data_IF_203165120934
#
_entry.id   IF_203165120934
#
_cell.length_a   1.000
_cell.length_b   1.000
_cell.length_c   1.000
_cell.angle_alpha   90.00
_cell.angle_beta   90.00
_cell.angle_gamma   90.00
#
_symmetry.space_group_name_H-M   'P 1'
#
loop_
_entity.id
_entity.type
_entity.pdbx_description
1 polymer ?
#
# COMPACT_ATOMS: atom_id res chain seq x y z
N UNK A 1 4.10 -36.44 -7.42
CA UNK A 1 3.41 -35.28 -6.42
C UNK A 1 1.87 -34.89 -6.99
N UNK A 2 1.18 -34.91 -6.12
CA UNK A 2 -0.97 -34.43 -6.61
C UNK A 2 -0.81 -33.22 -6.87
N UNK A 3 -0.86 -32.50 -8.25
CA UNK A 3 -1.31 -31.16 -8.27
C UNK A 3 -2.77 -31.05 -8.84
N UNK A 4 -2.98 -30.02 -8.57
CA UNK A 4 -4.54 -29.02 -8.84
C UNK A 4 -4.24 -27.82 -9.51
N UNK A 5 -5.47 -28.18 -10.63
CA UNK A 5 -5.74 -27.03 -11.21
C UNK A 5 -6.56 -25.56 -10.45
N UNK A 6 -5.51 -24.86 -10.34
CA UNK A 6 -5.84 -23.57 -10.24
C UNK A 6 -6.72 -22.60 -11.00
N UNK A 7 -7.91 -22.58 -11.53
CA UNK A 7 -8.66 -21.11 -12.03
C UNK A 7 -9.09 -19.63 -11.23
N UNK A 8 -8.06 -19.02 -11.41
CA UNK A 8 -8.46 -17.46 -11.04
C UNK A 8 -8.96 -16.25 -11.77
N UNK A 9 -9.69 -15.66 -11.50
CA UNK A 9 -11.17 -14.81 -11.69
C UNK A 9 -9.97 -12.94 -11.48
N UNK A 10 -10.23 -12.40 -12.38
CA UNK A 10 -9.69 -11.11 -12.17
C UNK A 10 -10.86 -10.43 -11.94
N UNK A 11 -10.90 -8.79 -11.47
CA UNK A 11 -12.15 -7.88 -11.51
C UNK A 11 -12.65 -7.75 -12.69
N UNK A 12 -11.96 -7.64 -13.51
CA UNK A 12 -12.31 -7.29 -14.79
C UNK A 12 -13.04 -8.61 -15.79
N UNK A 13 -12.77 -10.10 -15.46
CA UNK A 13 -13.19 -10.68 -15.41
C UNK A 13 -12.04 -11.66 -16.30
N UNK A 14 -11.05 -11.06 -16.68
CA UNK A 14 -9.66 -12.33 -17.42
C UNK A 14 -10.01 -13.50 -16.44
N UNK A 15 -9.43 -14.52 -17.07
CA UNK A 15 -9.21 -15.61 -16.69
C UNK A 15 -7.79 -16.55 -16.74
N UNK A 16 -6.95 -16.63 -15.50
CA UNK A 16 -5.80 -17.15 -15.46
C UNK A 16 -5.66 -18.81 -14.76
N UNK A 17 -4.84 -19.94 -15.35
CA UNK A 17 -4.72 -20.84 -15.00
C UNK A 17 -3.70 -21.31 -14.65
N UNK A 18 -3.37 -22.10 -13.55
CA UNK A 18 -1.86 -22.70 -13.42
C UNK A 18 -2.09 -24.13 -12.37
N UNK A 19 -1.07 -24.88 -12.38
CA UNK A 19 -1.06 -25.97 -11.60
C UNK A 19 -0.63 -25.79 -10.57
N UNK A 20 -0.99 -26.26 -9.45
CA UNK A 20 -0.45 -26.17 -7.95
C UNK A 20 -0.09 -27.26 -7.07
N UNK A 21 0.95 -27.42 -6.93
CA UNK A 21 1.47 -28.51 -6.10
C UNK A 21 0.48 -28.69 -4.46
N UNK A 22 -0.02 -29.88 -3.84
CA UNK A 22 -0.33 -29.66 -2.23
C UNK A 22 0.10 -29.28 -1.37
N UNK A 23 1.19 -29.02 -1.62
CA UNK A 23 1.95 -28.69 -0.60
C UNK A 23 2.72 -26.61 -0.72
N UNK A 24 2.19 -26.87 -2.03
CA UNK A 24 3.18 -25.57 -2.59
C UNK A 24 1.53 -23.91 -2.34
N UNK A 25 2.15 -23.31 -1.86
CA UNK A 25 1.14 -21.59 -1.55
C UNK A 25 1.05 -21.43 -2.89
N UNK A 26 -0.25 -21.05 -3.54
CA UNK A 26 -1.01 -20.51 -4.41
C UNK A 26 -0.34 -19.17 -4.94
N UNK A 27 0.53 -18.72 -4.56
CA UNK A 27 1.05 -17.01 -4.98
C UNK A 27 2.45 -18.19 -5.40
N UNK A 28 3.47 -19.05 -4.39
CA UNK A 28 4.19 -19.85 -5.54
C UNK A 28 3.71 -20.60 -6.80
N UNK A 29 3.19 -21.20 -6.34
CA UNK A 29 2.75 -21.62 -7.85
C UNK A 29 2.30 -20.70 -9.03
N UNK A 30 1.84 -19.97 -8.63
CA UNK A 30 1.42 -18.80 -9.90
C UNK A 30 3.34 -18.14 -10.29
N UNK A 31 3.83 -17.80 -9.64
CA UNK A 31 5.10 -17.29 -9.46
C UNK A 31 6.02 -18.39 -10.68
N UNK A 32 5.48 -19.90 -10.33
CA UNK A 32 6.71 -20.60 -10.98
C UNK A 32 6.23 -20.68 -12.63
N UNK A 33 4.58 -20.31 -12.82
CA UNK A 33 4.59 -20.09 -14.27
C UNK A 33 4.16 -18.71 -15.05
N UNK A 34 5.39 -18.06 -14.05
CA UNK A 34 5.66 -16.71 -14.64
C UNK A 34 4.51 -15.77 -14.69
N UNK A 35 3.48 -16.15 -13.52
CA UNK A 35 2.09 -15.43 -13.40
C UNK A 35 2.34 -14.94 -12.01
N UNK A 36 2.61 -13.75 -11.82
CA UNK A 36 3.59 -12.87 -11.01
C UNK A 36 2.01 -11.80 -10.27
N UNK A 37 1.33 -12.60 -9.37
CA UNK A 37 0.73 -11.76 -8.88
C UNK A 37 0.76 -11.03 -7.64
N UNK A 38 -0.45 -9.69 -7.57
CA UNK A 38 0.33 -8.57 -6.57
C UNK A 38 0.30 -9.24 -5.11
N UNK A 39 1.22 -8.74 -4.34
CA UNK A 39 1.55 -9.43 -2.95
C UNK A 39 2.75 -8.28 -2.40
N UNK A 40 2.58 -8.95 -0.80
CA UNK A 40 4.08 -7.53 -0.27
C UNK A 40 4.33 -8.26 -0.05
N UNK A 41 4.24 -8.59 1.54
CA UNK A 41 4.71 -9.51 2.96
C UNK A 41 5.18 -10.55 2.77
N UNK A 42 4.31 -11.42 2.27
CA UNK A 42 4.60 -12.98 2.00
C UNK A 42 4.59 -14.27 2.95
N UNK A 43 4.47 -13.35 3.96
CA UNK A 43 4.37 -13.99 5.52
C UNK A 43 2.93 -14.13 6.36
N UNK A 44 1.74 -13.58 5.50
CA UNK A 44 0.37 -13.52 6.01
C UNK A 44 0.13 -12.13 6.55
N UNK A 45 0.98 -11.27 6.88
CA UNK A 45 0.63 -10.21 8.05
C UNK A 45 -0.29 -8.58 7.37
N UNK A 46 0.27 -8.91 5.69
CA UNK A 46 -0.44 -7.37 5.07
C UNK A 46 -1.94 -7.64 4.46
N UNK A 47 -2.22 -8.74 4.48
CA UNK A 47 -3.19 -8.26 2.91
C UNK A 47 -3.62 -8.54 1.82
N UNK A 48 -2.56 -8.54 1.55
CA UNK A 48 -2.13 -7.61 0.02
C UNK A 48 -2.32 -8.75 -0.85
N UNK A 49 -2.53 -10.20 -0.65
CA UNK A 49 -2.65 -11.35 -1.54
C UNK A 49 -4.11 -11.70 -1.19
N UNK A 50 -4.93 -11.64 -0.76
CA UNK A 50 -6.34 -11.84 -0.09
C UNK A 50 -7.14 -12.07 -1.69
N UNK A 51 -7.46 -13.51 -1.93
CA UNK A 51 -8.44 -13.67 -2.71
C UNK A 51 -9.35 -14.27 -2.10
N UNK A 52 -10.80 -14.45 -3.26
CA UNK A 52 -12.08 -15.86 -2.60
C UNK A 52 -11.88 -16.59 -3.12
N UNK A 53 -12.37 -17.63 -2.16
CA UNK A 53 -12.83 -18.85 -2.82
C UNK A 53 -13.74 -19.07 -3.29
N UNK A 54 -14.59 -19.47 -4.38
CA UNK A 54 -15.35 -19.44 -5.24
C UNK A 54 -15.87 -20.96 -4.73
N UNK A 55 -15.06 -22.00 -5.56
CA UNK A 55 -15.06 -23.73 -5.30
C UNK A 55 -13.65 -23.87 -4.76
N UNK A 56 -13.69 -25.43 -3.92
CA UNK A 56 -12.89 -26.36 -3.90
C UNK A 56 -12.14 -25.50 -2.62
N UNK A 57 -11.41 -26.64 -1.92
CA UNK A 57 -11.12 -26.51 -0.51
C UNK A 57 -9.52 -25.96 -0.49
N UNK A 58 -8.98 -25.47 0.32
CA UNK A 58 -7.65 -25.45 0.76
C UNK A 58 -7.07 -25.20 2.60
N UNK A 59 -6.21 -25.79 2.34
CA UNK A 59 -5.52 -25.94 3.77
C UNK A 59 -5.22 -24.21 3.82
N UNK A 60 -5.52 -23.88 4.90
CA UNK A 60 -5.18 -22.31 4.96
C UNK A 60 -5.06 -22.31 6.17
N UNK A 61 -3.65 -21.66 6.77
CA UNK A 61 -2.92 -20.83 7.86
C UNK A 61 -3.39 -19.36 8.20
N UNK A 62 -4.59 -19.24 8.66
CA UNK A 62 -5.47 -18.79 9.24
C UNK A 62 -4.63 -17.26 9.97
N UNK A 63 -4.15 -16.24 9.08
CA UNK A 63 -3.83 -15.05 10.02
C UNK A 63 -4.79 -15.04 11.12
N UNK A 64 -3.59 -15.04 12.88
CA UNK A 64 -3.89 -15.50 13.63
C UNK A 64 -4.44 -13.69 14.46
N UNK A 65 -5.57 -12.85 13.66
CA UNK A 65 -5.81 -11.81 13.68
C UNK A 65 -6.86 -11.45 14.15
N UNK A 66 -7.24 -12.62 13.91
CA UNK A 66 -9.38 -12.13 14.28
C UNK A 66 -9.90 -13.11 14.91
N UNK A 67 -10.03 -12.86 16.39
CA UNK A 67 -10.76 -13.66 17.55
C UNK A 67 -12.30 -13.29 17.05
N UNK A 68 -12.74 -12.85 16.33
CA UNK A 68 -14.34 -12.56 15.45
C UNK A 68 -14.91 -14.11 14.93
N UNK A 69 -15.89 -14.14 15.07
CA UNK A 69 -16.51 -15.31 14.38
C UNK A 69 -17.52 -14.85 13.13
N UNK A 70 -15.85 -16.08 12.21
CA UNK A 70 -16.04 -15.25 10.86
C UNK A 70 -17.55 -15.50 10.28
N UNK A 71 -17.96 -14.54 9.70
CA UNK A 71 -19.57 -14.45 8.74
C UNK A 71 -19.39 -15.58 7.45
N UNK A 72 -20.48 -16.28 6.98
CA UNK A 72 -19.95 -17.38 6.02
C UNK A 72 -18.93 -16.52 4.51
N UNK A 73 -19.09 -15.61 4.79
CA UNK A 73 -18.36 -14.71 3.69
C UNK A 73 -16.82 -14.73 3.77
N UNK A 74 -16.35 -14.23 5.40
CA UNK A 74 -15.13 -14.41 5.66
C UNK A 74 -14.50 -15.46 5.63
N UNK A 75 -15.18 -16.75 5.62
CA UNK A 75 -14.54 -17.68 5.72
C UNK A 75 -14.24 -18.49 4.00
N UNK A 76 -14.55 -17.38 2.79
CA UNK A 76 -13.65 -17.87 2.04
C UNK A 76 -12.61 -17.59 1.30
N UNK A 77 -12.33 -16.07 2.18
CA UNK A 77 -10.94 -15.04 1.84
C UNK A 77 -9.98 -15.83 2.31
N UNK A 78 -9.13 -15.94 1.47
CA UNK A 78 -7.83 -16.63 1.78
C UNK A 78 -6.50 -15.59 1.41
N UNK A 79 -5.26 -15.96 2.08
CA UNK A 79 -4.49 -15.20 1.88
C UNK A 79 -3.07 -16.15 0.62
N UNK A 80 -3.23 -16.02 -0.50
CA UNK A 80 -2.32 -16.30 -1.58
C UNK A 80 -0.98 -17.11 -1.17
N UNK A 81 -0.60 -16.20 -0.34
CA UNK A 81 0.50 -16.92 -0.01
C UNK A 81 1.04 -17.75 1.24
N UNK A 82 -0.13 -18.18 1.63
CA UNK A 82 -0.23 -18.74 2.92
C UNK A 82 -1.47 -20.23 2.41
N UNK A 83 -1.83 -20.08 1.49
CA UNK A 83 -3.18 -20.77 1.15
C UNK A 83 -2.44 -21.72 0.44
N UNK A 84 -3.03 -23.44 0.37
CA UNK A 84 -2.57 -24.72 0.03
C UNK A 84 -3.77 -25.57 -0.52
N UNK A 85 -3.32 -25.55 -1.52
CA UNK A 85 -4.83 -26.54 -2.27
C UNK A 85 -4.81 -27.53 -2.10
N UNK A 86 -6.37 -28.47 -1.53
CA UNK A 86 -6.44 -30.05 -1.21
C UNK A 86 -7.14 -30.12 -2.33
N UNK A 87 -7.83 -29.39 -2.83
CA UNK A 87 -8.83 -29.59 -4.31
C UNK A 87 -8.32 -28.97 -5.85
N UNK A 88 -9.23 -29.09 -6.89
CA UNK A 88 -9.11 -28.12 -7.83
C UNK A 88 -9.96 -26.96 -7.10
N UNK A 89 -9.43 -25.21 -7.30
CA UNK A 89 -9.83 -24.22 -7.19
C UNK A 89 -10.25 -23.34 -7.75
N UNK A 90 -11.49 -22.39 -7.84
CA UNK A 90 -11.82 -21.41 -8.50
C UNK A 90 -11.83 -19.99 -7.10
N UNK A 91 -11.13 -19.05 -8.19
CA UNK A 91 -11.03 -17.88 -6.95
C UNK A 91 -10.93 -17.21 -7.50
N UNK A 92 -11.37 -15.86 -6.97
CA UNK A 92 -11.69 -13.94 -7.62
C UNK A 92 -10.64 -13.52 -7.09
N UNK A 93 -9.85 -12.61 -7.65
CA UNK A 93 -9.13 -11.72 -7.21
C UNK A 93 -9.00 -9.86 -7.27
N UNK A 94 -9.26 -10.00 -6.31
CA UNK A 94 -9.76 -8.49 -6.05
C UNK A 94 -9.24 -7.07 -7.21
N UNK A 95 -8.33 -7.35 -7.40
CA UNK A 95 -7.87 -6.43 -8.88
C UNK A 95 -7.88 -6.90 -10.35
N UNK A 96 -7.47 -5.61 -11.12
CA UNK A 96 -7.95 -6.00 -12.75
C UNK A 96 -6.52 -6.89 -13.36
N UNK A 97 -6.86 -6.88 -14.46
CA UNK A 97 -5.57 -8.12 -15.52
C UNK A 97 -4.77 -6.95 -15.36
N UNK A 98 -4.65 -6.13 -15.65
CA UNK A 98 -3.20 -5.00 -15.90
C UNK A 98 -2.29 -4.90 -14.62
N UNK A 99 -2.78 -5.23 -13.29
CA UNK A 99 -1.82 -5.88 -12.50
C UNK A 99 -1.18 -6.99 -12.38
N UNK A 100 -1.52 -7.96 -13.49
CA UNK A 100 -0.49 -9.65 -13.16
C UNK A 100 0.08 -9.13 -14.18
N UNK A 101 1.28 -9.44 -13.53
CA UNK A 101 2.49 -9.16 -14.62
C UNK A 101 2.95 -10.97 -14.97
N UNK A 102 3.40 -11.35 -16.40
CA UNK A 102 3.95 -12.15 -17.32
C UNK A 102 5.32 -12.39 -17.46
N UNK A 103 6.10 -11.38 -17.01
CA UNK A 103 7.23 -11.11 -16.63
C UNK A 103 8.05 -10.80 -15.59
N UNK A 104 9.21 -11.18 -14.97
CA UNK A 104 9.87 -10.40 -14.10
C UNK A 104 9.70 -9.43 -13.88
N UNK A 105 9.51 -9.34 -12.57
CA UNK A 105 9.41 -7.55 -11.53
C UNK A 105 10.70 -7.09 -12.01
N UNK A 106 11.00 -6.09 -12.69
CA UNK A 106 12.72 -5.28 -13.04
C UNK A 106 13.01 -5.16 -11.60
N UNK A 107 14.57 -5.14 -11.78
CA UNK A 107 15.67 -5.13 -10.82
C UNK A 107 16.58 -4.53 -11.26
N UNK A 108 16.53 -3.00 -10.76
CA UNK A 108 17.53 -1.76 -10.93
C UNK A 108 18.58 -1.53 -9.89
N UNK A 109 19.14 -0.75 -10.27
CA UNK A 109 20.23 -0.50 -9.77
C UNK A 109 19.52 1.36 -9.36
N UNK A 110 19.49 2.13 -8.43
CA UNK A 110 19.52 3.42 -8.03
C UNK A 110 20.58 3.56 -7.05
N UNK A 111 20.94 5.14 -7.44
CA UNK A 111 22.00 6.25 -6.34
C UNK A 111 20.97 6.85 -5.37
N UNK A 112 21.57 7.25 -4.04
CA UNK A 112 21.08 7.70 -3.30
C UNK A 112 21.54 9.15 -3.52
N UNK A 113 20.61 10.22 -3.93
CA UNK A 113 20.64 11.90 -4.73
C UNK A 113 20.37 12.67 -3.20
N UNK A 114 19.57 12.15 -2.09
CA UNK A 114 19.43 12.84 -1.21
C UNK A 114 18.68 12.01 0.12
N UNK A 115 19.24 12.29 1.40
CA UNK A 115 18.83 11.17 2.54
C UNK A 115 18.66 12.68 3.87
N UNK A 116 17.54 13.23 4.14
CA UNK A 116 17.26 14.09 5.12
C UNK A 116 16.13 13.55 6.28
N UNK A 117 16.64 13.62 7.43
CA UNK A 117 16.03 13.65 8.86
C UNK A 117 14.79 14.39 8.60
N UNK A 118 13.17 14.20 8.26
CA UNK A 118 12.17 14.88 8.35
C UNK A 118 11.47 14.59 9.90
N UNK A 119 11.54 13.96 10.39
CA UNK A 119 10.78 14.21 11.82
C UNK A 119 11.83 12.81 12.70
N UNK A 120 11.76 12.48 14.28
CA UNK A 120 12.39 11.94 14.51
C UNK A 120 12.67 10.78 14.41
N UNK A 121 13.54 9.64 13.73
CA UNK A 121 13.81 8.26 13.65
C UNK A 121 12.73 8.24 11.92
N UNK A 122 12.73 9.18 11.38
CA UNK A 122 11.98 9.35 9.85
C UNK A 122 13.01 9.93 8.97
N UNK A 123 13.08 8.92 7.80
CA UNK A 123 14.08 9.42 6.68
C UNK A 123 13.16 9.76 5.63
N UNK A 124 13.20 11.19 4.74
CA UNK A 124 13.40 11.62 3.64
C UNK A 124 13.90 10.55 2.18
N UNK A 125 14.16 9.99 1.84
CA UNK A 125 14.88 9.15 0.85
C UNK A 125 15.02 9.43 -0.21
N UNK A 126 15.87 10.14 -1.22
CA UNK A 126 15.55 10.43 -2.66
C UNK A 126 16.75 9.36 -3.30
N UNK A 127 16.15 8.38 -4.09
CA UNK A 127 17.07 7.75 -5.41
C UNK A 127 17.03 8.38 -7.08
N UNK A 128 17.62 8.04 -7.39
CA UNK A 128 17.98 8.11 -8.69
C UNK A 128 18.72 7.21 -9.50
N UNK A 129 17.05 6.09 -10.49
CA UNK A 129 17.80 5.25 -11.21
C UNK A 129 19.05 5.43 -12.02
N UNK A 130 19.90 3.97 -11.86
CA UNK A 130 20.68 4.23 -12.64
C UNK A 130 20.35 4.01 -13.88
N UNK A 131 20.87 4.93 -15.23
CA UNK A 131 20.49 4.00 -16.46
C UNK A 131 20.86 2.81 -16.75
N UNK A 132 20.15 1.85 -17.55
CA UNK A 132 20.27 0.79 -17.79
C UNK A 132 19.45 0.40 -19.17
N UNK A 133 18.93 -1.44 -19.58
CA UNK A 133 18.20 -1.57 -20.48
C UNK A 133 17.26 -1.09 -20.60
N UNK A 134 16.18 -0.94 -19.35
CA UNK A 134 15.12 -0.24 -19.72
C UNK A 134 15.02 1.52 -19.43
N UNK A 135 16.32 1.95 -19.84
CA UNK A 135 16.20 3.26 -19.57
C UNK A 135 16.61 4.18 -18.15
N UNK A 136 15.89 5.30 -17.79
CA UNK A 136 16.17 5.84 -16.86
C UNK A 136 14.64 6.34 -16.40
N UNK A 137 13.91 6.13 -17.10
CA UNK A 137 13.08 6.91 -16.07
C UNK A 137 12.08 6.06 -15.23
N UNK A 138 11.72 6.41 -14.22
CA UNK A 138 10.92 6.01 -13.24
C UNK A 138 9.03 6.03 -13.53
N UNK A 139 8.95 4.68 -14.21
CA UNK A 139 7.58 4.71 -14.46
C UNK A 139 6.88 3.67 -13.25
N UNK A 140 5.59 4.22 -12.96
CA UNK A 140 4.60 3.53 -11.99
C UNK A 140 3.71 4.16 -11.65
N UNK A 141 2.82 3.49 -11.46
CA UNK A 141 1.12 4.04 -11.23
C UNK A 141 1.21 4.76 -9.61
N UNK A 142 0.52 6.10 -9.03
CA UNK A 142 0.35 6.35 -7.89
C UNK A 142 -0.23 6.10 -6.89
N UNK A 143 0.75 5.23 -5.92
CA UNK A 143 0.25 4.55 -4.75
C UNK A 143 1.26 3.56 -4.60
N UNK A 144 1.96 2.76 -5.84
CA UNK A 144 2.53 1.75 -6.01
C UNK A 144 3.82 1.83 -4.89
N UNK A 145 4.50 0.76 -4.65
CA UNK A 145 5.82 0.58 -3.92
C UNK A 145 7.25 0.29 -4.99
N UNK A 146 8.24 0.08 -4.12
CA UNK A 146 9.17 -0.51 -4.82
C UNK A 146 9.81 -1.80 -3.33
N UNK A 147 10.37 -2.63 -4.12
CA UNK A 147 11.33 -3.05 -2.67
C UNK A 147 12.63 -2.79 -2.96
N UNK A 148 13.33 -2.34 -1.60
CA UNK A 148 15.06 -2.39 -1.49
C UNK A 148 15.50 -3.54 -1.13
N UNK A 149 16.56 -3.51 -1.72
CA UNK A 149 17.77 -4.94 -0.80
C UNK A 149 18.50 -3.97 0.24
N UNK A 150 17.88 -4.46 1.67
CA UNK A 150 19.36 -4.27 2.55
C UNK A 150 20.57 -4.72 2.06
N UNK A 151 21.51 -3.46 2.27
CA UNK A 151 22.94 -3.49 2.11
C UNK A 151 23.26 -4.53 2.85
N UNK A 152 24.17 -5.65 2.41
CA UNK A 152 24.76 -6.82 3.10
C UNK A 152 23.78 -8.26 3.73
N UNK A 153 22.71 -8.13 2.94
CA UNK A 153 21.93 -9.09 2.90
C UNK A 153 20.90 -9.53 1.74
N UNK A 154 20.30 -10.23 2.00
CA UNK A 154 19.27 -11.41 0.96
C UNK A 154 17.94 -10.68 1.31
N UNK A 155 18.06 -9.77 2.22
CA UNK A 155 16.06 -9.66 2.54
C UNK A 155 15.97 -7.98 1.47
N UNK A 156 14.81 -7.86 1.01
CA UNK A 156 13.94 -6.72 0.46
C UNK A 156 12.91 -6.39 1.43
N UNK A 157 12.63 -4.83 1.50
CA UNK A 157 11.92 -4.51 2.19
C UNK A 157 11.11 -3.09 1.30
N UNK A 158 9.86 -3.34 1.38
CA UNK A 158 9.25 -2.57 0.36
C UNK A 158 8.83 -1.14 1.02
N UNK A 159 8.72 -0.38 0.34
CA UNK A 159 8.60 0.84 0.76
C UNK A 159 7.59 1.50 -0.36
N UNK A 160 6.53 2.55 -0.03
CA UNK A 160 6.09 2.99 -1.16
C UNK A 160 6.25 4.40 -1.58
N UNK A 161 5.74 5.03 -3.11
CA UNK A 161 6.60 5.35 -3.35
C UNK A 161 5.85 6.54 -3.12
N UNK A 162 5.95 8.14 -2.52
CA UNK A 162 5.87 9.37 -2.82
C UNK A 162 5.39 10.61 -3.50
N UNK A 163 6.37 10.05 -4.60
CA UNK A 163 6.58 10.84 -6.16
C UNK A 163 5.79 10.43 -6.97
N UNK A 164 5.58 10.95 -8.38
CA UNK A 164 4.69 10.52 -9.45
C UNK A 164 6.22 9.74 -10.00
N UNK A 165 4.98 9.33 -11.30
CA UNK A 165 6.03 8.40 -12.42
C UNK A 165 6.91 9.83 -13.25
N UNK A 166 8.16 9.75 -13.83
CA UNK A 166 9.01 10.74 -14.09
C UNK A 166 10.05 10.19 -15.09
N UNK A 167 10.68 11.16 -16.23
CA UNK A 167 11.37 10.91 -16.67
C UNK A 167 12.99 10.71 -16.49
N UNK A 168 12.86 11.29 -15.18
CA UNK A 168 14.36 12.22 -14.31
C UNK A 168 15.10 10.25 -13.46
N UNK A 169 13.74 9.48 -13.74
CA UNK A 169 14.05 8.16 -12.87
C UNK A 169 14.04 8.60 -11.05
N UNK A 170 13.97 9.62 -11.07
CA UNK A 170 13.61 9.90 -9.47
C UNK A 170 12.84 8.75 -8.47
N UNK A 171 12.77 8.03 -7.64
CA UNK A 171 12.43 7.64 -6.39
C UNK A 171 12.26 7.91 -5.45
N UNK A 172 10.76 8.72 -4.53
CA UNK A 172 10.99 9.32 -3.16
C UNK A 172 10.30 8.32 -1.95
N UNK A 173 10.93 8.06 -0.91
CA UNK A 173 10.34 7.33 -0.24
C UNK A 173 10.16 8.27 1.16
N UNK A 174 9.27 8.17 2.34
CA UNK A 174 9.54 8.03 3.56
C UNK A 174 9.54 7.27 3.98
N UNK A 175 10.67 6.64 5.20
CA UNK A 175 10.85 5.46 5.77
C UNK A 175 11.26 6.30 7.60
N UNK A 176 10.55 5.51 8.44
CA UNK A 176 10.42 5.02 9.39
C UNK A 176 11.60 4.32 10.27
N UNK A 177 12.52 4.59 11.01
CA UNK A 177 13.02 3.77 11.62
C UNK A 177 12.55 2.60 12.76
N UNK A 178 12.85 1.69 12.52
CA UNK A 178 12.08 0.48 13.52
C UNK A 178 13.74 0.02 14.55
N UNK A 179 13.54 0.00 15.86
CA UNK A 179 14.57 -0.74 16.56
C UNK A 179 15.38 -1.77 15.78
N UNK A 180 14.58 -2.84 15.24
CA UNK A 180 15.39 -3.82 14.49
C UNK A 180 15.08 -4.08 12.98
N UNK A 181 14.79 -2.60 12.80
CA UNK A 181 14.98 -2.73 11.58
C UNK A 181 16.09 -2.48 10.45
N UNK A 182 16.36 -3.27 10.21
CA UNK A 182 17.65 -3.77 8.81
C UNK A 182 17.97 -2.50 8.29
N UNK A 183 17.03 -1.85 7.73
CA UNK A 183 17.47 -0.77 6.31
C UNK A 183 17.49 0.80 7.29
N UNK A 184 16.51 0.95 8.30
CA UNK A 184 16.81 2.21 8.92
C UNK A 184 17.99 2.35 9.70
N UNK A 185 18.59 0.93 10.48
CA UNK A 185 19.92 1.33 10.70
C UNK A 185 21.06 1.21 9.41
N UNK A 186 20.56 0.83 8.85
CA UNK A 186 21.78 1.33 7.11
C UNK A 186 21.51 3.03 7.04
N UNK A 187 20.38 3.54 7.23
CA UNK A 187 20.36 5.06 6.66
C UNK A 187 20.81 5.76 7.55
N UNK A 188 21.49 5.34 8.60
CA UNK A 188 21.91 6.18 9.79
C UNK A 188 23.59 6.54 9.46
N UNK A 189 23.91 5.52 8.63
CA UNK A 189 25.38 5.64 8.05
C UNK A 189 25.64 5.55 6.48
N UNK A 190 24.51 5.43 5.94
CA UNK A 190 24.53 5.61 4.09
C UNK A 190 24.73 6.78 3.95
N UNK A 191 25.75 7.02 2.96
CA UNK A 191 26.31 8.52 2.24
C UNK A 191 25.19 8.82 0.80
N UNK A 192 25.48 10.18 0.45
CA UNK A 192 25.46 10.57 -0.81
C UNK A 192 26.08 9.71 -2.26
N UNK A 193 25.74 8.77 -3.10
CA UNK A 193 26.23 8.06 -4.14
C UNK A 193 26.23 6.51 -4.20
N UNK A 194 25.57 6.30 -2.65
CA UNK A 194 25.65 4.76 -2.15
C UNK A 194 24.29 4.40 -3.44
N UNK A 195 24.78 3.20 -3.83
CA UNK A 195 24.43 2.40 -4.42
C UNK A 195 23.08 1.36 -3.80
N UNK A 196 21.97 1.44 -4.01
CA UNK A 196 20.79 0.46 -4.06
C UNK A 196 19.95 -0.33 -5.08
N UNK A 197 20.21 -1.56 -4.76
CA UNK A 197 19.07 -2.68 -5.78
C UNK A 197 18.32 -2.60 -5.20
N UNK A 198 16.77 -1.79 -6.45
CA UNK A 198 15.48 -1.45 -5.91
C UNK A 198 14.67 -2.44 -7.47
N UNK A 199 13.90 -3.03 -6.85
CA UNK A 199 12.87 -3.81 -7.38
C UNK A 199 11.02 -3.22 -7.36
N UNK A 200 10.66 -3.43 -8.87
CA UNK A 200 9.30 -2.76 -8.86
C UNK A 200 9.12 -2.31 -10.07
N UNK A 201 8.08 -1.44 -10.35
CA UNK A 201 7.34 -0.99 -9.37
C UNK A 201 6.08 -2.14 -8.93
N UNK A 202 5.28 -2.35 -8.15
CA UNK A 202 4.68 -3.27 -7.37
C UNK A 202 3.54 -2.66 -6.65
N UNK A 203 2.50 -3.55 -6.51
CA UNK A 203 1.21 -3.26 -5.46
C UNK A 203 0.16 -2.53 -6.15
N UNK A 204 -1.15 -2.77 -5.88
CA UNK A 204 -2.39 -2.57 -6.44
C UNK A 204 -3.29 -1.14 -5.82
N UNK A 205 -2.64 -0.39 -4.98
CA UNK A 205 -3.35 0.57 -3.91
C UNK A 205 -3.36 1.94 -4.96
N UNK A 206 -3.68 1.80 -5.75
CA UNK A 206 -3.64 3.29 -6.81
C UNK A 206 -5.39 3.90 -6.74
N UNK A 207 -5.09 5.37 -7.65
CA UNK A 207 -6.27 5.67 -7.35
C UNK A 207 -7.63 4.98 -8.51
N UNK A 208 -8.67 5.25 -8.06
CA UNK A 208 -9.73 4.41 -8.77
C UNK A 208 -10.62 5.56 -9.52
N UNK A 209 -10.74 5.25 -10.68
CA UNK A 209 -11.52 6.10 -11.76
C UNK A 209 -13.04 5.78 -11.66
N UNK A 210 -14.22 6.30 -10.26
CA UNK A 210 -15.23 5.77 -10.11
C UNK A 210 -16.19 6.83 -10.07
N UNK A 211 -15.86 8.17 -10.34
CA UNK A 211 -16.91 9.07 -10.97
C UNK A 211 -16.58 10.24 -9.87
N UNK A 212 -17.07 10.99 -9.76
CA UNK A 212 -16.94 12.53 -8.73
C UNK A 212 -17.24 11.96 -7.47
N UNK A 213 -16.54 11.44 -6.94
CA UNK A 213 -17.17 11.06 -5.46
C UNK A 213 -16.25 11.94 -4.25
N UNK A 214 -16.24 12.79 -3.63
CA UNK A 214 -15.33 13.07 -2.52
C UNK A 214 -14.42 12.22 -2.17
N UNK A 215 -12.74 12.13 -1.88
CA UNK A 215 -11.65 11.26 -2.28
C UNK A 215 -11.16 11.59 -0.49
N UNK A 216 -11.63 10.86 0.65
CA UNK A 216 -10.56 10.63 1.59
C UNK A 216 -9.35 9.94 1.70
N UNK A 217 -8.38 10.58 1.84
CA UNK A 217 -7.12 10.00 2.57
C UNK A 217 -6.75 9.90 4.10
N UNK A 218 -6.48 8.42 4.46
CA UNK A 218 -6.12 8.40 5.95
C UNK A 218 -4.89 7.62 6.15
N UNK A 219 -3.97 8.56 6.18
CA UNK A 219 -2.17 8.21 6.17
C UNK A 219 -1.93 8.17 7.81
N UNK A 220 -1.31 6.90 8.12
CA UNK A 220 -0.80 6.91 9.41
C UNK A 220 0.39 7.07 9.41
N UNK A 221 1.57 7.98 10.01
CA UNK A 221 2.74 8.30 9.86
C UNK A 221 3.36 7.82 8.33
N UNK A 222 3.89 7.04 7.96
CA UNK A 222 4.81 7.07 6.54
C UNK A 222 3.69 6.10 5.92
N UNK A 223 2.43 5.93 6.36
CA UNK A 223 1.33 5.55 5.72
C UNK A 223 0.84 6.84 4.57
N UNK A 224 1.51 8.27 4.96
CA UNK A 224 1.33 8.82 4.31
C UNK A 224 2.01 8.89 2.53
N UNK A 225 2.83 8.20 2.97
CA UNK A 225 3.51 8.50 1.28
C UNK A 225 2.72 7.99 -0.15
N UNK A 226 2.14 7.02 0.30
CA UNK A 226 1.38 6.16 -0.78
C UNK A 226 0.35 7.48 -1.42
N UNK A 227 -0.22 8.17 -0.35
CA UNK A 227 -1.43 8.82 -0.30
C UNK A 227 -0.74 10.34 -1.00
N UNK A 228 0.43 11.02 -0.47
CA UNK A 228 0.80 12.35 -1.11
C UNK A 228 1.53 11.89 -2.65
N UNK A 229 1.85 10.53 -2.92
CA UNK A 229 1.62 10.30 -4.11
C UNK A 229 0.40 10.75 -5.27
N UNK A 230 -0.63 10.01 -4.95
CA UNK A 230 -1.70 10.04 -5.29
C UNK A 230 -2.41 11.68 -5.28
N UNK A 231 -2.25 12.58 -4.27
CA UNK A 231 -2.26 13.45 -4.48
C UNK A 231 -1.57 14.58 -5.49
N UNK A 232 -0.43 14.23 -5.61
CA UNK A 232 0.66 14.66 -6.82
C UNK A 232 -0.19 14.71 -8.14
N UNK A 233 -0.69 13.15 -8.43
CA UNK A 233 -0.66 12.93 -9.16
C UNK A 233 -2.26 13.50 -9.55
N UNK A 234 -3.00 13.62 -8.84
CA UNK A 234 -4.15 14.48 -8.74
C UNK A 234 -3.96 16.22 -9.32
N UNK A 235 -2.87 16.35 -8.46
CA UNK A 235 -2.75 17.84 -8.91
C UNK A 235 -2.06 18.08 -10.44
N UNK A 236 -1.47 17.24 -10.73
CA UNK A 236 -0.69 17.20 -12.20
C UNK A 236 -1.96 17.62 -12.95
N UNK A 237 -2.97 16.85 -13.05
CA UNK A 237 -4.10 16.46 -13.86
C UNK A 237 -5.42 16.77 -13.58
N UNK A 238 -5.35 18.15 -12.70
CA UNK A 238 -5.67 19.13 -12.48
C UNK A 238 -7.37 18.39 -11.65
N UNK A 239 -7.53 16.85 -11.44
CA UNK A 239 -8.93 16.76 -10.93
C UNK A 239 -9.23 17.52 -9.84
N UNK A 240 -10.53 17.83 -10.00
CA UNK A 240 -11.54 19.00 -9.34
C UNK A 240 -12.63 18.20 -8.36
N UNK A 241 -11.95 16.94 -7.72
CA UNK A 241 -12.82 15.97 -6.62
C UNK A 241 -12.68 16.89 -5.19
N UNK A 242 -13.92 16.93 -4.54
CA UNK A 242 -13.30 17.29 -3.13
C UNK A 242 -12.71 16.18 -2.45
N UNK A 243 -11.18 16.91 -1.85
CA UNK A 243 -10.58 15.95 -1.10
C UNK A 243 -10.14 15.93 0.25
N UNK A 244 -10.06 15.53 0.86
CA UNK A 244 -9.80 15.37 2.50
C UNK A 244 -9.02 14.43 2.77
N UNK A 245 -7.89 14.98 3.27
CA UNK A 245 -6.44 14.31 3.66
C UNK A 245 -6.42 14.31 5.66
N UNK A 246 -6.30 13.29 6.33
CA UNK A 246 -6.25 13.15 7.50
C UNK A 246 -4.83 12.30 7.88
N UNK A 247 -4.24 13.15 8.15
CA UNK A 247 -2.36 12.90 8.70
C UNK A 247 -2.02 12.62 10.00
N UNK A 248 -2.43 10.97 10.41
CA UNK A 248 -2.67 10.89 11.82
C UNK A 248 -1.15 10.36 12.22
N UNK A 249 -0.90 11.47 13.27
CA UNK A 249 0.74 10.80 13.81
C UNK A 249 0.73 10.49 15.38
N UNK A 250 1.49 9.93 16.18
CA UNK A 250 1.58 9.84 17.73
C UNK A 250 1.48 11.42 18.50
N UNK A 251 2.59 11.90 18.22
CA UNK A 251 3.49 12.77 18.40
C UNK A 251 3.27 14.47 17.39
N UNK A 252 3.05 15.58 17.88
CA UNK A 252 3.29 16.72 17.03
C UNK A 252 4.54 16.51 16.48
N UNK A 253 5.68 15.94 17.10
CA UNK A 253 7.06 15.94 16.95
C UNK A 253 7.22 15.00 15.34
N UNK A 254 6.06 14.57 15.32
CA UNK A 254 6.00 13.43 14.13
C UNK A 254 5.53 13.82 12.94
N UNK A 255 5.04 15.11 12.90
CA UNK A 255 4.29 16.00 11.60
C UNK A 255 5.51 16.10 10.55
N UNK A 256 5.72 15.73 9.46
CA UNK A 256 6.58 15.64 8.56
C UNK A 256 5.71 16.27 7.08
N UNK A 257 6.81 16.97 6.04
CA UNK A 257 6.10 17.12 4.54
C UNK A 257 5.10 18.23 4.99
N UNK A 258 4.81 19.23 5.85
CA UNK A 258 4.18 20.02 5.79
C UNK A 258 3.62 20.80 4.91
N UNK A 259 5.23 21.78 4.24
CA UNK A 259 5.03 22.64 3.34
C UNK A 259 4.95 21.99 2.03
N UNK A 260 4.99 20.39 2.10
CA UNK A 260 4.40 19.76 0.83
C UNK A 260 2.59 19.81 0.70
N UNK A 261 2.10 19.84 1.81
CA UNK A 261 0.53 19.38 2.05
C UNK A 261 0.18 20.14 1.72
N UNK A 262 0.78 21.68 2.16
CA UNK A 262 0.76 23.27 1.44
C UNK A 262 0.36 23.80 0.20
N UNK A 263 1.69 23.13 -0.72
CA UNK A 263 2.18 23.09 -1.89
C UNK A 263 0.80 22.78 -2.62
N UNK A 264 0.63 21.55 -2.08
CA UNK A 264 -0.85 20.14 -2.69
C UNK A 264 -2.17 21.67 -2.57
N UNK A 265 -2.57 22.15 -1.34
CA UNK A 265 -3.29 22.70 -1.27
C UNK A 265 -3.52 23.73 -2.09
N UNK A 266 -2.46 24.49 -2.36
CA UNK A 266 -2.68 25.84 -3.63
C UNK A 266 -2.76 24.92 -4.85
N UNK A 267 -2.16 23.77 -5.60
CA UNK A 267 -2.96 22.97 -6.60
C UNK A 267 -4.04 22.41 -6.33
N UNK A 268 -4.77 22.10 -5.11
CA UNK A 268 -5.85 21.34 -4.95
C UNK A 268 -7.09 22.00 -4.36
N UNK A 269 -7.81 23.12 -4.75
CA UNK A 269 -8.47 24.20 -4.07
C UNK A 269 -9.27 23.52 -3.47
N UNK A 270 -9.81 22.11 -3.40
CA UNK A 270 -10.70 21.97 -2.41
C UNK A 270 -10.63 20.69 -1.84
N UNK A 271 -8.59 20.58 -1.17
CA UNK A 271 -8.53 19.89 -0.74
C UNK A 271 -8.02 20.65 0.69
N UNK A 272 -9.21 19.59 1.59
CA UNK A 272 -8.63 19.78 3.13
C UNK A 272 -7.85 19.31 3.98
N UNK A 273 -6.92 19.34 4.74
CA UNK A 273 -5.96 18.73 5.27
C UNK A 273 -6.34 18.86 7.26
N UNK A 274 -6.29 17.71 7.32
CA UNK A 274 -6.56 17.05 9.28
C UNK A 274 -5.63 16.62 9.72
N UNK A 275 -4.99 17.38 10.46
CA UNK A 275 -3.80 16.78 11.27
C UNK A 275 -4.00 16.02 12.55
N UNK A 276 -4.55 14.65 12.89
CA UNK A 276 -4.26 14.10 13.94
C UNK A 276 -3.30 13.33 14.95
N UNK A 277 -3.40 14.36 15.73
CA UNK A 277 -1.82 14.04 17.01
C UNK A 277 -3.09 12.94 18.37
N UNK A 278 -2.64 11.76 18.51
CA UNK A 278 -3.03 11.16 19.40
C UNK A 278 -2.38 10.75 21.01
N UNK A 279 -1.21 11.73 20.96
CA UNK A 279 -0.72 11.96 22.40
C UNK A 279 -1.61 13.12 23.07
N UNK A 280 -2.01 13.07 24.65
CA UNK A 280 -2.33 13.99 25.17
C UNK A 280 -1.35 15.45 25.26
N UNK A 281 -1.61 16.51 24.81
CA UNK A 281 -0.53 17.66 25.22
C UNK A 281 -0.07 19.22 24.21
N UNK A 282 -0.65 18.27 22.77
CA UNK A 282 -0.81 19.90 22.33
C UNK A 282 -1.78 20.72 21.64
N UNK A 283 -1.95 21.81 22.83
CA UNK A 283 -2.98 23.00 22.67
C UNK A 283 -3.71 23.10 20.94
N UNK A 284 -4.82 22.75 20.88
CA UNK A 284 -5.78 23.73 19.68
C UNK A 284 -4.75 23.58 18.14
N UNK A 285 -4.22 23.09 17.69
CA UNK A 285 -3.73 23.03 16.15
C UNK A 285 -3.97 22.12 15.65
N UNK A 286 -3.94 20.92 16.31
CA UNK A 286 -4.51 19.71 15.73
C UNK A 286 -5.94 18.75 16.23
N UNK A 287 -6.63 17.74 15.62
CA UNK A 287 -7.44 17.18 15.63
C UNK A 287 -7.06 16.42 16.58
N UNK A 288 -7.55 15.46 17.37
CA UNK A 288 -7.70 14.65 18.56
C UNK A 288 -7.13 13.03 17.46
N UNK A 289 -7.53 11.97 18.28
CA UNK A 289 -7.65 10.93 17.30
C UNK A 289 -8.38 10.49 15.98
N UNK A 290 -7.43 10.43 14.98
CA UNK A 290 -7.80 10.34 13.74
C UNK A 290 -9.31 9.31 13.44
N UNK A 291 -9.62 7.91 14.41
CA UNK A 291 -10.60 7.50 14.09
C UNK A 291 -12.27 9.00 14.58
N UNK A 292 -11.96 9.29 15.26
CA UNK A 292 -13.12 9.85 16.68
C UNK A 292 -13.02 10.98 15.46
N UNK A 293 -12.04 11.58 14.88
CA UNK A 293 -12.12 12.92 13.88
C UNK A 293 -13.03 12.35 12.28
N UNK A 294 -12.49 11.08 11.67
CA UNK A 294 -13.36 10.34 10.33
C UNK A 294 -14.68 10.21 10.87
N UNK A 295 -14.71 9.79 12.49
CA UNK A 295 -16.28 9.66 12.53
C UNK A 295 -16.85 10.28 12.68
N UNK A 296 -16.88 11.70 13.27
CA UNK A 296 -17.61 12.73 13.31
C UNK A 296 -17.62 13.33 11.72
N UNK A 297 -16.91 13.67 11.21
CA UNK A 297 -17.39 13.90 9.60
C UNK A 297 -17.96 12.40 8.52
N UNK A 298 -17.47 12.12 9.21
CA UNK A 298 -18.89 10.82 8.13
C UNK A 298 -20.29 11.18 8.47
N UNK A 299 -20.53 11.56 10.15
CA UNK A 299 -21.93 11.69 10.29
C UNK A 299 -22.48 12.95 9.57
N UNK A 300 -21.77 14.17 8.92
CA UNK A 300 -22.06 14.91 8.74
C UNK A 300 -21.67 15.21 6.54
N UNK A 301 -21.05 14.04 6.01
CA UNK A 301 -21.02 13.70 5.09
C UNK A 301 -22.11 13.57 3.94
N UNK A 302 -22.28 14.52 2.80
CA UNK A 302 -23.58 14.60 2.17
C UNK A 302 -23.52 13.45 1.00
N UNK A 303 -22.80 13.00 0.89
CA UNK A 303 -22.38 11.74 0.02
C UNK A 303 -21.21 10.60 0.93
N UNK A 304 -21.02 9.61 0.62
CA UNK A 304 -20.33 8.38 0.65
C UNK A 304 -19.10 8.68 0.22
N UNK A 305 -17.78 9.10 0.87
CA UNK A 305 -16.63 9.49 -0.13
C UNK A 305 -15.91 7.73 -0.28
N UNK A 306 -15.05 7.94 -1.43
CA UNK A 306 -14.24 7.17 -1.89
C UNK A 306 -13.04 7.05 -0.89
N UNK A 307 -12.67 5.79 0.11
CA UNK A 307 -11.52 6.30 0.88
C UNK A 307 -10.45 5.13 1.07
N UNK A 308 -9.22 6.17 0.78
CA UNK A 308 -7.77 5.36 0.42
C UNK A 308 -7.41 5.51 2.06
N UNK A 309 -6.85 4.35 2.68
CA UNK A 309 -6.14 4.15 3.91
C UNK A 309 -5.16 3.27 3.80
N UNK A 310 -3.66 3.87 4.46
CA UNK A 310 -2.30 3.24 4.69
C UNK A 310 -2.00 3.51 5.93
N UNK A 311 -1.38 2.76 6.07
CA UNK A 311 -0.69 2.62 7.52
C UNK A 311 -0.36 1.06 8.47
N UNK A 312 -0.44 1.49 10.10
CA UNK A 312 -0.29 0.00 10.84
C UNK A 312 -1.48 -0.60 10.51
N UNK A 313 -2.01 -2.05 10.79
CA UNK A 313 -3.27 -2.97 10.71
C UNK A 313 -4.60 -2.36 11.59
N UNK A 314 -3.77 -1.79 13.27
CA UNK A 314 -4.61 -1.38 13.81
C UNK A 314 -5.50 -0.29 13.01
N UNK A 315 -4.43 1.10 12.85
CA UNK A 315 -5.69 2.14 11.53
C UNK A 315 -5.96 1.69 10.91
N UNK A 316 -5.98 0.65 9.69
CA UNK A 316 -6.67 0.26 8.72
C UNK A 316 -8.03 -0.20 9.32
N UNK A 317 -7.91 -1.56 10.04
CA UNK A 317 -9.14 -1.88 11.23
C UNK A 317 -9.72 -0.65 11.61
N UNK A 318 -9.64 0.13 12.25
CA UNK A 318 -10.31 1.31 12.72
C UNK A 318 -10.89 1.96 12.21
N UNK A 319 -10.50 2.20 10.81
CA UNK A 319 -10.93 3.43 9.78
C UNK A 319 -11.74 2.33 9.04
N UNK A 320 -11.77 1.13 8.78
CA UNK A 320 -13.23 0.18 8.80
C UNK A 320 -13.94 -0.31 9.36
N UNK A 321 -13.88 -0.08 10.61
CA UNK A 321 -15.01 -0.22 11.10
C UNK A 321 -15.90 0.91 11.00
N UNK A 322 -15.52 2.16 11.01
CA UNK A 322 -15.77 3.56 11.29
C UNK A 322 -16.75 3.57 9.76
N UNK A 323 -16.31 3.01 8.37
CA UNK A 323 -16.78 3.91 7.45
C UNK A 323 -17.62 2.49 6.87
N UNK A 324 -17.83 1.58 8.00
CA UNK A 324 -18.57 0.59 7.58
C UNK A 324 -19.90 0.87 8.58
N UNK A 325 -19.81 1.36 9.59
CA UNK A 325 -21.16 1.97 10.52
C UNK A 325 -21.52 2.90 9.59
N UNK A 326 -20.96 3.57 9.02
CA UNK A 326 -21.85 4.90 8.47
C UNK A 326 -21.95 4.63 6.77
N UNK A 327 -21.97 3.17 6.71
CA UNK A 327 -22.62 2.66 5.20
C UNK A 327 -21.55 2.91 4.15
N UNK A 328 -20.46 3.64 4.25
CA UNK A 328 -19.50 3.32 3.41
C UNK A 328 -19.43 2.18 2.26
N UNK A 329 -20.33 2.32 0.59
CA UNK A 329 -19.83 0.79 0.04
C UNK A 329 -18.28 0.30 -0.15
N UNK A 330 -18.38 -0.60 0.45
CA UNK A 330 -17.00 -1.77 0.87
C UNK A 330 -16.26 -1.35 -0.33
N UNK A 331 -16.42 -1.36 -2.15
CA UNK A 331 -16.02 -1.74 -3.10
C UNK A 331 -15.90 0.08 -3.40
N UNK A 332 -15.86 1.21 -2.30
CA UNK A 332 -14.83 2.19 -2.06
C UNK A 332 -14.31 2.55 -1.08
N UNK A 333 -13.52 2.13 -0.29
CA UNK A 333 -12.50 1.46 0.69
C UNK A 333 -11.54 0.79 0.07
N UNK A 334 -10.26 1.52 -0.16
CA UNK A 334 -8.70 0.77 -0.43
C UNK A 334 -8.09 1.04 0.49
N UNK A 335 -7.41 0.07 0.63
CA UNK A 335 -6.32 -0.04 1.94
C UNK A 335 -5.13 -1.14 1.42
N UNK A 336 -4.06 0.02 2.20
CA UNK A 336 -2.35 -0.67 2.37
C UNK A 336 -2.34 -0.74 3.71
N UNK A 337 -2.16 -2.33 4.52
CA UNK A 337 -1.44 -2.22 5.63
C UNK A 337 -0.43 -2.62 5.77
N UNK A 338 0.96 -1.47 6.02
CA UNK A 338 2.05 -2.05 6.76
C UNK A 338 2.25 -3.16 7.89
N UNK A 339 3.14 -3.70 6.57
CA UNK A 339 3.74 -4.86 8.23
C UNK A 339 4.71 -4.57 8.74
N UNK A 340 4.16 -4.75 10.51
CA UNK A 340 5.31 -4.91 11.41
C UNK A 340 6.42 -5.43 11.17
#
# INVERSE_FOLDING_TARGET
>A
MTEFAITAYTRDGQVLSFPCSRDESLLAAAQRQDIILPSQCRNGSCGACTAQVRTGTVAANAPATDDRPLSKAAARNVLLCQATPRSALIIDLPYDHTFVRFEPVPERLAEITALDVVAPGTYHLRLSLVRDAYGCAAEFEAGQYMEILVPGTTQWRAYSLMNITNWEGCLEFVIARRPEGLFGRYLETASLGDRLRVKGPLGVFTLQENGLHPRWFIGGHTGIAPLLSMLRRMADWGEGHPVRVYFAVHDEQDLFLMDTLEDLRQRLPALEVKTCVSAPATRGAHQGNVIDTLDADLATAPVPPDCYVCGSPRLVQGVMDRVTAHGVPRERVYFERFSV
#
